data_IF_745076552412
#
_entry.id   IF_745076552412
#
_cell.length_a   1.000
_cell.length_b   1.000
_cell.length_c   1.000
_cell.angle_alpha   90.00
_cell.angle_beta   90.00
_cell.angle_gamma   90.00
#
_symmetry.space_group_name_H-M   'P 1'
#
loop_
_entity.id
_entity.type
_entity.pdbx_description
1 polymer ?
#
# COMPACT_ATOMS: atom_id res chain seq x y z
N UNK A 1 -34.87 67.89 3.78
CA UNK A 1 -35.01 66.22 3.25
C UNK A 1 -33.49 65.92 3.25
N UNK A 2 -33.78 65.15 4.73
CA UNK A 2 -31.84 64.72 5.03
C UNK A 2 -31.94 63.93 5.66
N UNK A 3 -33.14 63.01 6.30
CA UNK A 3 -33.15 61.90 7.34
C UNK A 3 -33.11 60.31 7.10
N UNK A 4 -33.97 60.15 5.37
CA UNK A 4 -33.86 59.28 4.45
C UNK A 4 -32.26 58.68 4.15
N UNK A 5 -31.76 59.29 3.52
CA UNK A 5 -29.98 59.39 3.32
C UNK A 5 -29.62 58.29 4.61
N UNK A 6 -29.27 59.11 5.58
CA UNK A 6 -28.91 58.57 7.13
C UNK A 6 -28.97 57.23 7.65
N UNK A 7 -30.27 57.30 8.02
CA UNK A 7 -30.47 55.81 8.16
C UNK A 7 -30.26 54.81 7.09
N UNK A 8 -30.61 55.30 5.72
CA UNK A 8 -29.65 53.71 4.46
C UNK A 8 -28.39 53.84 5.14
N UNK A 9 -27.06 55.28 5.18
CA UNK A 9 -26.15 54.80 5.65
C UNK A 9 -25.77 54.00 7.21
N UNK A 10 -26.26 54.58 7.59
CA UNK A 10 -26.35 53.56 8.90
C UNK A 10 -26.57 52.39 9.05
N UNK A 11 -27.74 51.67 8.35
CA UNK A 11 -28.01 50.65 7.83
C UNK A 11 -26.68 49.47 7.06
N UNK A 12 -26.53 50.20 5.98
CA UNK A 12 -25.88 49.72 5.20
C UNK A 12 -23.93 48.99 6.09
N UNK A 13 -23.31 50.94 6.82
CA UNK A 13 -22.78 50.41 7.72
C UNK A 13 -22.57 49.51 8.87
N UNK A 14 -24.06 49.34 9.61
CA UNK A 14 -24.03 48.16 10.37
C UNK A 14 -24.15 46.82 9.68
N UNK A 15 -24.71 46.68 8.52
CA UNK A 15 -24.64 45.14 7.51
C UNK A 15 -23.15 44.99 7.82
N UNK A 16 -22.41 45.99 6.89
CA UNK A 16 -21.55 45.86 6.39
C UNK A 16 -20.32 44.92 7.90
N UNK A 17 -20.23 45.96 8.79
CA UNK A 17 -19.59 45.49 10.02
C UNK A 17 -19.90 44.32 10.85
N UNK A 18 -21.20 44.18 10.71
CA UNK A 18 -22.02 42.39 10.93
C UNK A 18 -21.03 41.33 9.99
N UNK A 19 -21.33 41.88 8.90
CA UNK A 19 -20.66 40.53 7.77
C UNK A 19 -18.97 40.80 8.33
N UNK A 20 -18.42 41.23 7.82
CA UNK A 20 -16.83 41.41 8.48
C UNK A 20 -16.93 40.87 9.64
N UNK A 21 -17.42 40.61 10.93
CA UNK A 21 -17.35 39.89 12.40
C UNK A 21 -17.66 38.61 11.99
N UNK A 22 -18.79 38.55 11.37
CA UNK A 22 -19.12 37.07 10.86
C UNK A 22 -18.28 36.41 10.26
N UNK A 23 -17.50 36.82 9.04
CA UNK A 23 -16.44 36.24 8.15
C UNK A 23 -15.43 35.85 8.90
N UNK A 24 -14.46 37.10 9.73
CA UNK A 24 -13.23 36.80 11.00
C UNK A 24 -13.81 35.73 12.22
N UNK A 25 -14.93 35.66 12.66
CA UNK A 25 -15.33 34.66 13.47
C UNK A 25 -15.63 33.16 12.54
N UNK A 26 -16.07 32.84 11.49
CA UNK A 26 -15.97 31.56 11.02
C UNK A 26 -14.69 31.63 9.91
N UNK A 27 -13.52 32.32 10.04
CA UNK A 27 -12.04 31.97 9.76
C UNK A 27 -11.58 31.54 10.81
N UNK A 28 -11.56 32.32 11.87
CA UNK A 28 -10.83 31.66 13.68
C UNK A 28 -11.24 30.46 13.98
N UNK A 29 -12.53 29.98 13.49
CA UNK A 29 -13.20 28.86 13.90
C UNK A 29 -12.55 27.73 12.90
N UNK A 30 -12.47 27.80 11.42
CA UNK A 30 -11.80 26.64 10.60
C UNK A 30 -10.44 26.70 10.68
N UNK A 31 -9.74 27.80 11.55
CA UNK A 31 -8.58 27.45 12.14
C UNK A 31 -8.11 26.89 12.54
N UNK A 32 -8.75 26.70 13.86
CA UNK A 32 -8.71 26.00 14.68
C UNK A 32 -9.09 24.21 14.58
N UNK A 33 -10.29 24.18 13.96
CA UNK A 33 -11.11 23.12 13.48
C UNK A 33 -9.93 22.17 12.37
N UNK A 34 -9.10 23.18 11.31
CA UNK A 34 -7.89 22.56 10.49
C UNK A 34 -7.18 21.89 11.17
N UNK A 35 -6.76 22.75 12.24
CA UNK A 35 -5.39 22.37 12.92
C UNK A 35 -5.81 20.99 13.97
N UNK A 36 -6.55 20.84 14.72
CA UNK A 36 -7.09 19.39 14.96
C UNK A 36 -6.99 18.57 13.87
N UNK A 37 -7.67 18.98 13.05
CA UNK A 37 -7.76 18.00 12.01
C UNK A 37 -6.40 17.51 10.89
N UNK A 38 -5.41 18.42 10.80
CA UNK A 38 -3.98 18.13 11.00
C UNK A 38 -3.60 17.46 11.78
N UNK A 39 -4.14 17.74 13.30
CA UNK A 39 -3.14 16.84 14.19
C UNK A 39 -3.91 15.47 14.49
N UNK A 40 -5.04 14.63 14.10
CA UNK A 40 -5.40 13.47 14.41
C UNK A 40 -5.01 12.84 12.68
N UNK A 41 -5.12 13.31 11.47
CA UNK A 41 -4.59 13.43 10.11
C UNK A 41 -2.82 12.43 10.70
N UNK A 42 -2.27 13.53 11.29
CA UNK A 42 -0.84 12.89 11.36
C UNK A 42 -0.59 11.95 12.76
N UNK A 43 -1.58 11.42 13.57
CA UNK A 43 -1.39 10.58 13.90
C UNK A 43 -2.22 9.36 13.54
N UNK A 44 -2.86 9.58 12.48
CA UNK A 44 -3.07 8.47 11.56
C UNK A 44 -1.98 7.81 10.48
N UNK A 45 -1.14 8.97 9.99
CA UNK A 45 -0.14 8.82 9.31
C UNK A 45 1.04 8.02 9.85
N UNK A 46 1.41 8.16 11.61
CA UNK A 46 2.10 7.60 12.27
C UNK A 46 1.54 6.56 12.37
N UNK A 47 0.29 5.86 12.91
CA UNK A 47 -0.27 4.42 12.54
C UNK A 47 0.37 3.84 11.59
N UNK A 48 -0.21 4.61 10.33
CA UNK A 48 0.48 3.64 9.45
C UNK A 48 1.30 3.35 9.19
N UNK A 49 2.38 4.39 9.66
CA UNK A 49 3.97 4.13 9.41
C UNK A 49 4.15 3.07 9.98
N UNK A 50 4.26 3.11 11.56
CA UNK A 50 4.26 2.13 12.43
C UNK A 50 3.90 0.37 12.15
N UNK A 51 2.64 0.12 11.86
CA UNK A 51 2.26 -1.19 11.33
C UNK A 51 3.02 -1.11 9.77
N UNK A 52 3.11 -0.62 8.81
CA UNK A 52 4.20 -0.51 7.79
C UNK A 52 5.63 -1.27 8.29
N UNK A 53 6.08 -0.44 9.23
CA UNK A 53 7.25 -0.81 9.16
C UNK A 53 7.61 -2.77 10.34
N UNK A 54 6.37 -2.53 11.31
CA UNK A 54 6.11 -3.83 12.08
C UNK A 54 5.67 -5.16 10.56
N UNK A 55 5.29 -5.22 9.87
CA UNK A 55 4.98 -5.46 8.64
C UNK A 55 5.94 -6.39 7.98
N UNK A 56 6.63 -5.10 7.74
CA UNK A 56 7.98 -5.39 6.58
C UNK A 56 9.21 -6.29 7.80
N UNK A 57 9.29 -5.69 9.40
CA UNK A 57 10.02 -7.07 9.76
C UNK A 57 9.55 -8.18 9.97
N UNK A 58 8.36 -8.48 10.31
CA UNK A 58 7.65 -9.61 9.71
C UNK A 58 7.61 -10.49 9.05
N UNK A 59 7.97 -9.88 7.54
CA UNK A 59 8.13 -9.91 6.51
C UNK A 59 9.95 -10.52 5.94
N UNK A 60 10.51 -9.80 6.80
CA UNK A 60 12.10 -10.17 6.71
C UNK A 60 12.17 -11.14 7.76
N UNK A 61 11.66 -11.17 8.81
CA UNK A 61 11.65 -12.29 9.60
C UNK A 61 11.30 -13.88 8.68
N UNK A 62 10.44 -13.91 8.35
CA UNK A 62 9.49 -15.19 7.60
C UNK A 62 10.10 -15.45 6.41
N UNK A 63 11.17 -14.18 5.61
CA UNK A 63 11.72 -14.67 4.60
C UNK A 63 13.06 -15.06 4.92
N UNK A 64 13.79 -14.95 5.73
CA UNK A 64 15.01 -15.33 6.65
C UNK A 64 14.84 -16.44 7.38
N UNK A 65 13.86 -17.08 7.79
CA UNK A 65 13.11 -18.52 8.62
C UNK A 65 13.39 -19.51 7.39
N UNK A 66 12.21 -18.36 6.37
CA UNK A 66 12.00 -19.68 5.05
C UNK A 66 13.40 -20.00 4.22
N UNK A 67 14.46 -19.09 4.06
CA UNK A 67 15.41 -19.00 3.98
C UNK A 67 16.66 -19.77 4.44
N UNK A 68 16.59 -19.82 5.73
CA UNK A 68 17.01 -20.93 6.48
C UNK A 68 17.14 -22.54 6.46
N UNK A 69 15.48 -22.15 6.40
CA UNK A 69 15.13 -23.55 6.00
C UNK A 69 15.09 -24.05 4.60
N UNK A 70 14.60 -23.28 2.96
CA UNK A 70 15.53 -24.04 1.94
C UNK A 70 16.46 -23.51 1.87
N UNK A 71 17.51 -23.72 3.09
CA UNK A 71 19.20 -23.70 2.52
C UNK A 71 19.69 -25.43 1.96
N UNK A 72 20.31 -25.30 1.22
CA UNK A 72 20.69 -26.53 0.32
C UNK A 72 20.98 -27.61 1.36
N UNK A 73 21.69 -27.26 2.70
CA UNK A 73 22.40 -28.56 3.17
C UNK A 73 21.01 -29.14 4.75
N UNK A 74 20.12 -27.68 4.68
CA UNK A 74 18.88 -28.48 5.66
C UNK A 74 18.13 -29.65 4.54
N UNK A 75 18.07 -28.81 3.61
CA UNK A 75 17.43 -29.89 2.32
C UNK A 75 18.24 -31.44 2.13
N UNK A 76 19.18 -31.33 2.32
CA UNK A 76 19.85 -32.41 1.73
C UNK A 76 20.01 -33.79 3.09
N UNK A 77 20.14 -32.72 4.50
CA UNK A 77 19.62 -33.28 5.70
C UNK A 77 18.57 -33.49 5.93
N UNK A 78 17.35 -32.94 5.56
CA UNK A 78 16.01 -33.52 5.49
C UNK A 78 15.32 -35.07 4.81
N UNK A 79 16.53 -34.54 3.64
CA UNK A 79 16.30 -35.65 2.48
C UNK A 79 16.97 -37.05 3.05
N UNK A 80 17.79 -36.90 3.52
CA UNK A 80 19.12 -38.05 4.44
C UNK A 80 17.70 -38.40 5.83
N UNK A 81 17.16 -37.63 6.25
CA UNK A 81 16.46 -38.03 7.40
C UNK A 81 15.03 -39.11 7.23
N UNK A 82 14.31 -37.99 6.21
CA UNK A 82 12.95 -38.83 6.05
C UNK A 82 13.26 -39.92 4.43
N UNK A 83 14.22 -40.67 4.25
CA UNK A 83 14.80 -41.00 2.90
C UNK A 83 13.86 -40.84 2.09
N UNK A 84 13.48 -39.39 1.64
CA UNK A 84 13.24 -39.25 0.33
C UNK A 84 13.56 -39.81 -1.24
N UNK A 85 15.12 -40.39 -0.94
CA UNK A 85 15.65 -41.05 -1.93
C UNK A 85 15.98 -39.88 -3.10
N UNK A 86 15.90 -38.24 -2.65
CA UNK A 86 15.98 -37.06 -3.58
C UNK A 86 17.35 -37.47 -3.98
N UNK A 87 17.56 -37.23 -5.35
CA UNK A 87 19.35 -37.01 -5.89
C UNK A 87 19.30 -35.87 -6.65
N UNK A 88 20.45 -35.16 -6.50
CA UNK A 88 20.38 -33.78 -6.66
C UNK A 88 20.46 -33.56 -8.16
N UNK A 89 20.26 -32.55 -8.19
CA UNK A 89 19.33 -32.41 -9.87
C UNK A 89 20.45 -32.32 -11.11
N UNK A 90 20.71 -33.22 -11.94
CA UNK A 90 21.59 -32.99 -13.22
C UNK A 90 21.34 -31.59 -13.96
N UNK A 91 22.38 -31.02 -13.70
CA UNK A 91 22.35 -29.53 -14.39
C UNK A 91 22.73 -29.97 -15.72
N UNK A 92 22.78 -30.61 -16.25
CA UNK A 92 22.80 -30.91 -17.62
C UNK A 92 21.26 -31.46 -18.20
N UNK A 93 20.42 -32.03 -17.90
CA UNK A 93 19.02 -32.76 -18.41
C UNK A 93 17.98 -31.68 -18.06
N UNK A 94 18.21 -31.00 -16.82
CA UNK A 94 17.15 -31.13 -15.79
C UNK A 94 16.62 -29.38 -16.24
N UNK A 95 17.95 -28.73 -16.52
CA UNK A 95 17.62 -27.06 -16.85
C UNK A 95 17.57 -26.57 -17.86
N UNK A 96 16.30 -26.00 -19.00
CA UNK A 96 17.16 -25.01 -19.99
C UNK A 96 17.40 -23.64 -19.45
N UNK A 97 18.31 -22.98 -19.56
CA UNK A 97 19.30 -21.68 -19.52
C UNK A 97 18.03 -20.90 -20.85
N UNK A 98 17.46 -20.39 -20.39
CA UNK A 98 16.87 -19.02 -21.37
C UNK A 98 17.83 -18.12 -21.08
N UNK A 99 18.40 -18.19 -22.37
CA UNK A 99 19.24 -16.90 -23.00
C UNK A 99 19.08 -15.37 -23.15
N UNK A 100 17.65 -15.07 -22.92
CA UNK A 100 16.96 -14.07 -22.76
C UNK A 100 17.74 -13.24 -21.05
N UNK A 101 17.90 -11.65 -21.69
CA UNK A 101 18.26 -11.01 -21.03
C UNK A 101 17.19 -11.13 -19.85
N UNK A 102 17.76 -11.51 -18.13
CA UNK A 102 16.56 -11.45 -17.41
C UNK A 102 15.77 -10.04 -16.68
N UNK A 103 16.79 -9.29 -17.30
CA UNK A 103 16.66 -7.47 -16.84
C UNK A 103 15.39 -6.98 -17.52
N UNK A 104 15.71 -7.24 -19.05
CA UNK A 104 14.50 -6.96 -19.76
C UNK A 104 12.80 -7.55 -19.33
N UNK A 105 12.99 -8.90 -19.21
CA UNK A 105 11.87 -9.80 -18.99
C UNK A 105 11.04 -8.90 -17.44
N UNK A 106 12.27 -8.87 -16.40
CA UNK A 106 11.67 -8.30 -15.42
C UNK A 106 11.07 -6.96 -15.46
N UNK A 107 11.40 -5.99 -16.34
CA UNK A 107 11.01 -4.79 -16.44
C UNK A 107 9.97 -4.87 -17.01
N UNK A 108 9.56 -5.31 -18.39
CA UNK A 108 8.45 -6.25 -19.14
C UNK A 108 7.30 -6.63 -18.06
N UNK A 109 7.52 -7.68 -17.24
CA UNK A 109 6.89 -8.41 -16.18
C UNK A 109 6.15 -6.81 -14.80
N UNK A 110 6.93 -6.17 -14.66
CA UNK A 110 6.85 -5.35 -13.77
C UNK A 110 5.75 -4.52 -14.12
N UNK A 111 6.04 -3.61 -15.18
CA UNK A 111 5.52 -2.62 -16.19
C UNK A 111 3.94 -3.57 -16.45
N UNK A 112 3.95 -4.67 -16.89
CA UNK A 112 2.80 -5.17 -16.81
C UNK A 112 1.87 -5.36 -16.02
N UNK A 113 2.43 -5.70 -14.63
CA UNK A 113 1.82 -5.53 -13.41
C UNK A 113 0.93 -4.54 -12.85
N UNK A 114 1.74 -3.55 -13.20
CA UNK A 114 1.39 -1.90 -13.12
C UNK A 114 0.65 -1.65 -13.86
N UNK A 115 0.53 -1.79 -15.16
CA UNK A 115 -0.50 -1.30 -15.81
C UNK A 115 -1.61 -2.59 -16.18
N UNK A 116 -1.72 -3.59 -15.74
CA UNK A 116 -2.63 -4.94 -15.46
C UNK A 116 -3.93 -4.50 -14.96
N UNK A 117 -5.34 -4.12 -15.73
CA UNK A 117 -6.41 -4.20 -14.95
C UNK A 117 -6.31 -5.44 -13.78
N UNK A 118 -6.98 -5.34 -12.77
CA UNK A 118 -7.12 -6.00 -11.53
C UNK A 118 -7.27 -7.39 -11.83
N UNK A 119 -6.89 -8.16 -11.40
CA UNK A 119 -6.58 -10.22 -11.75
C UNK A 119 -8.27 -10.57 -12.20
N UNK A 120 -8.85 -10.78 -13.20
CA UNK A 120 -9.60 -11.98 -12.72
C UNK A 120 -9.65 -12.98 -12.37
N UNK A 121 -9.74 -13.24 -11.19
CA UNK A 121 -9.96 -14.70 -10.87
C UNK A 121 -10.00 -15.71 -11.28
N UNK A 122 -9.80 -16.38 -12.43
CA UNK A 122 -10.33 -17.29 -13.28
C UNK A 122 -10.14 -18.58 -12.29
N UNK A 123 -11.48 -18.98 -11.84
CA UNK A 123 -11.89 -20.44 -10.93
C UNK A 123 -10.48 -21.72 -12.02
N UNK A 124 -9.49 -22.28 -11.93
CA UNK A 124 -9.03 -23.13 -12.01
C UNK A 124 -9.77 -24.95 -11.66
N UNK A 125 -10.27 -25.01 -12.93
CA UNK A 125 -10.87 -26.13 -12.70
C UNK A 125 -10.06 -27.14 -12.66
N UNK A 126 -9.49 -27.69 -11.52
CA UNK A 126 -8.26 -29.23 -11.58
C UNK A 126 -9.47 -30.14 -11.76
N UNK A 127 -8.97 -30.44 -13.41
CA UNK A 127 -9.64 -32.33 -13.66
C UNK A 127 -8.89 -33.26 -12.84
N UNK A 128 -9.41 -34.02 -12.29
CA UNK A 128 -8.47 -35.37 -11.58
C UNK A 128 -8.53 -36.35 -12.79
N UNK A 129 -7.29 -36.57 -13.50
CA UNK A 129 -7.11 -37.52 -14.27
C UNK A 129 -7.22 -38.94 -13.54
N UNK A 130 -8.50 -39.62 -13.38
CA UNK A 130 -8.63 -40.88 -12.93
C UNK A 130 -7.77 -41.93 -14.35
N UNK A 131 -6.80 -42.61 -14.42
CA UNK A 131 -6.80 -43.67 -15.34
C UNK A 131 -6.92 -44.64 -14.47
N UNK A 132 -8.11 -45.35 -15.53
CA UNK A 132 -7.99 -47.08 -15.66
C UNK A 132 -8.88 -47.55 -17.16
#
# INVERSE_FOLDING_TARGET
MHKTDRHAFVSQLLVYTLVMICFTGSIGLGTVWLRNQIAQTANSIKTFELRTAEVERHLSETTTMIAAEQSPDVLIRRNNEWKLGLVSPDFRTQFVRINENAEERLLAKNNRDLFAPAPTVQAVKFILGGTH
#
